data_IF_257426999138
#
_entry.id   IF_257426999138
#
_cell.length_a   1.000
_cell.length_b   1.000
_cell.length_c   1.000
_cell.angle_alpha   90.00
_cell.angle_beta   90.00
_cell.angle_gamma   90.00
#
_symmetry.space_group_name_H-M   'P 1'
#
loop_
_entity.id
_entity.type
_entity.pdbx_description
1 polymer ?
#
# COMPACT_ATOMS: atom_id res chain seq x y z
N UNK A 1 -13.26 7.21 -9.69
CA UNK A 1 -13.79 5.98 -8.58
C UNK A 1 -15.19 6.60 -8.12
N UNK A 2 -16.57 5.79 -8.66
CA UNK A 2 -17.37 6.33 -8.44
C UNK A 2 -17.55 6.09 -7.08
N UNK A 3 -18.07 7.14 -6.26
CA UNK A 3 -18.40 7.27 -4.92
C UNK A 3 -19.27 6.22 -4.43
N UNK A 4 -19.33 5.73 -2.63
CA UNK A 4 -20.28 5.13 -2.20
C UNK A 4 -21.24 5.56 -2.28
N UNK A 5 -22.25 5.59 -2.56
CA UNK A 5 -24.36 6.47 -2.03
C UNK A 5 -23.88 5.94 -0.64
N UNK A 6 -23.57 6.99 0.22
CA UNK A 6 -23.24 7.17 1.61
C UNK A 6 -25.01 7.25 2.26
N UNK A 7 -26.12 7.73 1.49
CA UNK A 7 -27.63 7.30 2.26
C UNK A 7 -28.11 5.57 2.11
N UNK A 8 -27.49 5.26 1.08
CA UNK A 8 -28.09 3.53 0.92
C UNK A 8 -27.47 3.30 1.94
N UNK A 9 -26.28 3.57 2.17
CA UNK A 9 -25.52 2.93 3.58
C UNK A 9 -25.71 3.49 4.73
N UNK A 10 -26.01 4.32 5.13
CA UNK A 10 -26.88 4.02 6.35
C UNK A 10 -28.32 4.01 6.61
N UNK A 11 -29.45 3.79 5.71
CA UNK A 11 -30.68 2.66 5.40
C UNK A 11 -30.09 1.65 6.07
N UNK A 12 -29.19 0.94 5.25
CA UNK A 12 -29.14 -0.23 5.43
C UNK A 12 -28.21 -0.62 6.87
N UNK A 13 -27.37 0.40 7.07
CA UNK A 13 -27.14 0.31 9.34
C UNK A 13 -28.30 0.49 9.54
N UNK A 14 -29.02 1.31 9.56
CA UNK A 14 -30.26 1.28 10.75
C UNK A 14 -31.21 0.02 10.64
N UNK A 15 -31.42 -0.82 9.40
CA UNK A 15 -31.67 -2.05 9.49
C UNK A 15 -31.13 -3.23 10.27
N UNK A 16 -29.99 -2.72 10.13
CA UNK A 16 -28.65 -4.44 10.87
C UNK A 16 -29.15 -3.10 12.56
N UNK A 17 -29.48 -2.56 12.95
CA UNK A 17 -29.71 -1.70 14.05
C UNK A 17 -29.81 -2.44 15.82
N UNK A 18 -30.61 -3.77 15.46
CA UNK A 18 -31.76 -4.42 16.49
C UNK A 18 -30.22 -5.23 16.19
N UNK A 19 -29.44 -5.84 15.59
CA UNK A 19 -28.24 -7.37 15.79
C UNK A 19 -27.45 -6.91 16.97
N UNK A 20 -27.38 -5.61 17.26
CA UNK A 20 -26.31 -4.94 18.10
C UNK A 20 -26.85 -4.74 19.43
N UNK A 21 -28.47 -4.85 19.63
CA UNK A 21 -28.91 -5.00 21.22
C UNK A 21 -29.36 -5.89 21.38
N UNK A 22 -28.64 -7.32 20.66
CA UNK A 22 -29.36 -8.82 20.58
C UNK A 22 -28.42 -8.96 22.11
N UNK A 23 -29.11 -10.38 22.54
CA UNK A 23 -28.04 -10.74 24.12
C UNK A 23 -26.75 -11.68 23.37
N UNK A 24 -26.89 -12.32 22.16
CA UNK A 24 -25.61 -12.66 21.35
C UNK A 24 -24.74 -11.37 20.99
N UNK A 25 -25.20 -10.55 20.44
CA UNK A 25 -23.65 -9.47 20.79
C UNK A 25 -23.24 -8.97 22.01
N UNK A 26 -24.11 -8.89 22.88
CA UNK A 26 -23.76 -8.24 23.79
C UNK A 26 -23.16 -9.58 24.92
N UNK A 27 -23.04 -11.00 24.95
CA UNK A 27 -22.15 -11.61 25.62
C UNK A 27 -21.05 -11.90 24.53
N UNK A 28 -20.97 -11.60 23.42
CA UNK A 28 -19.69 -11.66 22.70
C UNK A 28 -18.10 -11.19 23.31
N UNK A 29 -16.89 -11.69 23.37
CA UNK A 29 -16.04 -11.43 23.53
C UNK A 29 -15.97 -9.91 22.33
N UNK A 30 -14.79 -8.90 22.99
CA UNK A 30 -14.65 -8.28 22.50
C UNK A 30 -14.27 -7.94 20.97
N UNK A 31 -13.06 -9.04 20.91
CA UNK A 31 -12.46 -9.00 19.32
C UNK A 31 -13.70 -9.91 18.19
N UNK A 32 -14.45 -10.59 18.45
CA UNK A 32 -15.39 -11.16 18.01
C UNK A 32 -16.33 -10.08 17.90
N UNK A 33 -17.28 -9.14 18.63
CA UNK A 33 -17.79 -7.46 18.75
C UNK A 33 -17.31 -6.72 17.77
N UNK A 34 -16.20 -6.71 17.89
CA UNK A 34 -15.65 -5.85 16.46
C UNK A 34 -15.72 -6.63 15.05
N UNK A 35 -15.10 -8.10 14.88
CA UNK A 35 -15.33 -8.17 13.93
C UNK A 35 -16.68 -8.60 13.38
N UNK A 36 -17.67 -8.80 13.84
CA UNK A 36 -18.72 -8.69 13.56
C UNK A 36 -19.58 -7.46 13.28
N UNK A 37 -19.00 -6.50 13.98
CA UNK A 37 -19.64 -4.93 12.94
C UNK A 37 -19.07 -4.61 12.16
N UNK A 38 -17.42 -5.07 11.73
CA UNK A 38 -16.84 -4.93 10.62
C UNK A 38 -17.21 -5.63 9.65
N UNK A 39 -17.69 -6.81 9.75
CA UNK A 39 -18.78 -7.62 8.32
C UNK A 39 -19.61 -6.97 8.20
N UNK A 40 -20.84 -6.16 9.20
CA UNK A 40 -21.82 -5.43 9.12
C UNK A 40 -21.28 -4.24 8.00
N UNK A 41 -20.15 -3.51 8.47
CA UNK A 41 -20.07 -2.52 7.80
C UNK A 41 -19.78 -2.82 6.39
N UNK A 42 -18.77 -3.50 5.99
CA UNK A 42 -18.01 -4.56 4.55
C UNK A 42 -19.39 -4.84 4.05
N UNK A 43 -20.15 -5.28 4.48
CA UNK A 43 -21.56 -6.34 3.82
C UNK A 43 -22.50 -4.61 3.39
N UNK A 44 -22.43 -3.78 4.20
CA UNK A 44 -23.29 -2.50 3.57
C UNK A 44 -22.65 -1.76 2.80
N UNK A 45 -21.05 -1.57 2.68
CA UNK A 45 -20.01 -1.11 1.77
C UNK A 45 -20.70 -1.66 0.39
N UNK A 46 -20.57 -3.07 0.53
CA UNK A 46 -20.39 -4.02 -0.75
C UNK A 46 -22.00 -3.35 -1.63
N UNK A 47 -22.47 -3.39 -0.26
CA UNK A 47 -24.05 -2.73 -1.10
C UNK A 47 -23.92 -1.39 -1.81
N UNK A 48 -23.79 -0.65 -0.92
CA UNK A 48 -23.49 0.89 -1.66
C UNK A 48 -23.16 1.39 -2.49
N UNK A 49 -21.85 0.15 -3.22
CA UNK A 49 -20.85 0.90 -4.41
C UNK A 49 -21.88 0.11 -5.02
N UNK A 50 -21.91 0.90 -6.22
CA UNK A 50 -22.45 0.46 -7.82
C UNK A 50 -22.15 -0.08 -8.44
N UNK A 51 -22.94 -1.21 -8.92
CA UNK A 51 -22.54 -2.65 -9.48
C UNK A 51 -21.11 -2.10 -10.77
N UNK A 52 -20.58 -2.80 -10.09
CA UNK A 52 -19.01 -2.76 -10.79
C UNK A 52 -19.68 -3.39 -12.82
N UNK A 53 -20.06 -2.91 -13.67
CA UNK A 53 -20.07 -3.06 -14.88
C UNK A 53 -18.77 -3.55 -15.17
N UNK A 54 -18.27 -5.02 -14.99
CA UNK A 54 -17.77 -5.73 -15.20
C UNK A 54 -17.27 -4.65 -17.22
N UNK A 55 -16.45 -4.39 -17.32
CA UNK A 55 -16.06 -3.75 -18.92
C UNK A 55 -15.50 -5.49 -19.29
N UNK A 56 -16.12 -5.33 -20.58
CA UNK A 56 -15.59 -6.81 -21.74
C UNK A 56 -14.79 -6.94 -21.60
N UNK A 57 -13.79 -8.36 -21.01
CA UNK A 57 -12.58 -8.34 -21.53
C UNK A 57 -11.89 -8.35 -22.67
N UNK A 58 -11.93 -7.31 -23.40
CA UNK A 58 -11.19 -7.06 -24.52
C UNK A 58 -10.44 -8.42 -25.24
N UNK A 59 -11.31 -9.17 -26.04
CA UNK A 59 -10.96 -10.31 -26.85
C UNK A 59 -9.91 -9.89 -28.02
N UNK A 60 -8.68 -9.21 -27.86
CA UNK A 60 -7.35 -9.31 -28.37
C UNK A 60 -6.76 -10.77 -29.09
N UNK A 61 -6.72 -10.75 -30.33
CA UNK A 61 -5.75 -12.37 -30.72
C UNK A 61 -4.67 -12.36 -29.69
N UNK A 62 -4.75 -13.44 -29.45
CA UNK A 62 -3.14 -14.26 -28.81
C UNK A 62 -1.82 -13.98 -29.32
N UNK A 63 -1.90 -13.48 -30.36
CA UNK A 63 -0.60 -13.48 -31.07
C UNK A 63 0.35 -11.70 -30.34
N UNK A 64 -1.20 -10.97 -30.39
CA UNK A 64 -0.29 -9.70 -29.70
C UNK A 64 -0.05 -9.84 -27.99
N UNK A 65 -0.74 -10.74 -27.30
CA UNK A 65 -0.01 -10.88 -25.94
C UNK A 65 1.28 -11.17 -25.84
N UNK A 66 1.72 -12.33 -26.72
CA UNK A 66 2.92 -12.86 -26.65
C UNK A 66 4.25 -12.03 -27.21
N UNK A 67 3.92 -10.63 -28.08
CA UNK A 67 4.79 -9.58 -28.27
C UNK A 67 5.12 -8.85 -27.18
N UNK A 68 3.22 -8.16 -26.50
CA UNK A 68 3.48 -7.62 -25.44
C UNK A 68 4.27 -8.24 -24.07
N UNK A 69 4.17 -9.41 -23.83
CA UNK A 69 4.57 -10.35 -22.53
C UNK A 69 6.38 -10.38 -22.63
N UNK A 70 6.66 -10.47 -24.29
CA UNK A 70 8.42 -10.71 -24.47
C UNK A 70 9.12 -9.31 -24.69
N UNK A 71 8.30 -8.25 -24.82
CA UNK A 71 8.42 -6.65 -24.57
C UNK A 71 8.22 -6.73 -22.69
N UNK A 72 9.31 -7.28 -22.09
CA UNK A 72 9.69 -7.20 -20.46
C UNK A 72 9.69 -5.52 -19.86
N UNK A 73 8.28 -5.37 -19.66
CA UNK A 73 8.29 -3.64 -19.22
C UNK A 73 9.25 -2.85 -19.21
N UNK A 74 9.57 -2.71 -20.75
CA UNK A 74 10.75 -1.14 -21.05
C UNK A 74 10.02 -0.11 -21.79
N UNK A 75 9.84 0.65 -21.33
CA UNK A 75 9.87 2.49 -21.52
C UNK A 75 10.07 2.70 -22.73
N UNK A 76 9.14 3.13 -23.87
CA UNK A 76 9.36 3.37 -25.06
C UNK A 76 10.95 3.55 -25.16
N UNK A 77 11.63 4.22 -25.10
CA UNK A 77 12.66 5.33 -25.11
C UNK A 77 13.81 4.21 -24.50
N UNK A 78 13.81 2.85 -24.46
CA UNK A 78 14.28 1.79 -23.86
C UNK A 78 14.97 0.72 -25.09
N UNK A 79 16.46 0.94 -25.13
CA UNK A 79 16.69 0.19 -25.97
C UNK A 79 18.20 -1.24 -26.10
N UNK A 80 18.46 -1.82 -26.81
CA UNK A 80 19.71 -2.79 -26.28
C UNK A 80 20.57 -2.31 -25.42
N UNK A 81 21.15 -1.16 -25.81
CA UNK A 81 22.31 -0.36 -25.29
C UNK A 81 21.76 0.04 -23.48
N UNK A 82 20.94 0.68 -23.59
CA UNK A 82 20.15 0.86 -22.12
C UNK A 82 20.38 -1.18 -21.26
N UNK A 83 19.97 -2.05 -21.82
CA UNK A 83 20.05 -2.92 -21.81
C UNK A 83 21.75 -3.64 -21.01
N UNK A 84 22.76 -3.18 -22.35
CA UNK A 84 24.13 -3.56 -22.08
C UNK A 84 24.63 -2.55 -20.93
N UNK A 85 24.25 -1.70 -20.35
CA UNK A 85 24.71 -0.96 -19.65
C UNK A 85 24.41 -1.47 -18.43
N UNK A 86 23.02 -1.72 -17.88
CA UNK A 86 22.20 -1.99 -16.70
C UNK A 86 22.82 -3.49 -16.76
N UNK A 87 23.54 -4.63 -17.66
CA UNK A 87 23.99 -5.89 -17.18
C UNK A 87 25.28 -5.54 -16.68
N UNK A 88 26.15 -4.80 -17.71
CA UNK A 88 27.72 -4.62 -17.03
C UNK A 88 27.67 -3.66 -15.90
N UNK A 89 26.76 -2.91 -15.17
CA UNK A 89 26.66 -2.33 -13.73
C UNK A 89 26.11 -3.42 -12.96
N UNK A 90 25.37 -4.50 -13.44
CA UNK A 90 24.89 -5.65 -12.41
C UNK A 90 26.41 -6.49 -11.84
N UNK A 91 26.85 -6.89 -13.55
CA UNK A 91 27.72 -7.49 -13.20
C UNK A 91 29.13 -7.35 -12.39
N UNK A 92 29.55 -5.82 -12.52
CA UNK A 92 30.39 -5.30 -11.84
C UNK A 92 29.85 -5.11 -10.31
N UNK A 93 28.92 -4.69 -10.05
CA UNK A 93 28.11 -4.95 -8.45
C UNK A 93 28.40 -6.43 -7.67
N UNK A 94 28.00 -7.38 -8.42
CA UNK A 94 28.40 -8.76 -8.12
C UNK A 94 29.96 -8.93 -7.75
N UNK A 95 30.77 -8.42 -9.05
CA UNK A 95 32.28 -8.79 -8.59
C UNK A 95 32.95 -8.03 -7.51
N UNK A 96 32.16 -7.37 -7.05
CA UNK A 96 32.61 -6.08 -5.68
C UNK A 96 31.60 -7.02 -4.63
N UNK A 97 30.64 -7.53 -4.73
CA UNK A 97 30.22 -7.79 -3.81
C UNK A 97 30.92 -9.51 -3.70
N UNK A 98 31.19 -10.14 -4.16
CA UNK A 98 31.89 -11.39 -4.26
C UNK A 98 33.55 -10.32 -3.30
N UNK A 99 34.24 -9.87 -3.62
CA UNK A 99 35.53 -9.59 -3.21
C UNK A 99 35.58 -8.26 -3.50
N UNK A 100 35.63 -7.22 -2.30
CA UNK A 100 35.31 -5.73 -1.97
C UNK A 100 36.95 -5.22 -2.25
N UNK A 101 37.38 -4.64 -3.24
CA UNK A 101 38.34 -4.13 -3.90
C UNK A 101 38.35 -2.45 -4.00
N UNK A 102 39.94 -2.37 -3.75
CA UNK A 102 39.39 -0.60 -4.00
C UNK A 102 39.37 -0.38 -6.02
N UNK A 103 40.21 -1.21 -6.36
CA UNK A 103 40.10 -1.15 -8.20
C UNK A 103 38.94 -1.38 -8.62
N UNK A 104 38.13 -2.42 -7.87
CA UNK A 104 36.66 -2.80 -8.26
C UNK A 104 35.75 -1.38 -7.74
N UNK A 105 35.93 -0.94 -6.53
CA UNK A 105 35.17 0.23 -6.34
C UNK A 105 35.02 1.20 -7.43
N UNK A 106 36.43 1.82 -8.38
CA UNK A 106 36.74 2.57 -8.96
C UNK A 106 35.81 2.10 -10.43
N UNK A 107 35.96 0.76 -10.66
CA UNK A 107 35.50 0.34 -12.18
C UNK A 107 34.02 0.58 -11.91
N UNK A 108 33.38 0.08 -10.20
CA UNK A 108 32.00 -0.30 -10.51
C UNK A 108 31.61 1.56 -10.49
N UNK A 109 32.31 2.48 -10.09
CA UNK A 109 31.28 3.88 -10.12
C UNK A 109 31.82 4.32 -11.25
N UNK A 110 32.92 4.08 -12.22
CA UNK A 110 32.90 4.54 -13.63
C UNK A 110 31.94 3.69 -14.16
N UNK A 111 31.44 2.59 -14.18
CA UNK A 111 30.20 1.67 -14.94
C UNK A 111 29.01 2.59 -14.74
N UNK A 112 29.03 3.26 -13.17
CA UNK A 112 27.90 3.57 -12.76
C UNK A 112 27.80 4.86 -13.25
N UNK A 113 28.92 5.84 -13.56
CA UNK A 113 28.54 6.89 -14.17
C UNK A 113 28.41 6.99 -15.70
N UNK A 114 29.00 5.90 -16.25
CA UNK A 114 28.39 5.41 -18.19
C UNK A 114 27.31 5.10 -18.14
N UNK A 115 26.53 4.45 -17.25
CA UNK A 115 25.39 3.93 -16.98
C UNK A 115 24.70 4.91 -16.68
N UNK A 116 24.43 6.12 -16.05
CA UNK A 116 23.30 7.47 -15.95
C UNK A 116 23.47 8.11 -17.41
N UNK A 117 25.04 8.48 -17.76
CA UNK A 117 25.46 9.06 -18.73
C UNK A 117 24.32 8.07 -20.29
N UNK A 118 24.58 7.24 -20.68
CA UNK A 118 23.87 6.56 -21.73
C UNK A 118 22.40 6.03 -21.26
N UNK A 119 21.23 6.10 -20.37
CA UNK A 119 20.09 6.13 -19.63
C UNK A 119 19.80 7.41 -20.08
N UNK A 120 20.45 8.36 -19.34
CA UNK A 120 19.80 10.06 -19.98
C UNK A 120 19.86 10.39 -21.34
N UNK A 121 21.50 10.04 -21.85
CA UNK A 121 20.80 10.27 -23.51
C UNK A 121 20.16 9.63 -24.76
N UNK A 122 19.78 8.01 -24.27
CA UNK A 122 19.00 7.60 -24.94
C UNK A 122 17.48 7.92 -24.59
N UNK A 123 17.15 8.30 -23.16
CA UNK A 123 16.31 8.71 -22.93
C UNK A 123 15.81 10.28 -23.46
N UNK A 124 16.77 11.31 -23.63
CA UNK A 124 16.39 12.37 -24.52
C UNK A 124 16.22 12.29 -25.70
N UNK A 125 17.68 11.06 -26.79
CA UNK A 125 17.08 11.25 -27.76
C UNK A 125 16.32 10.82 -28.49
N UNK A 126 15.06 9.72 -27.85
CA UNK A 126 14.04 9.09 -27.92
C UNK A 126 13.15 10.31 -27.76
N UNK A 127 13.15 11.24 -26.94
CA UNK A 127 11.84 11.91 -26.78
C UNK A 127 12.30 13.12 -27.50
N UNK A 128 13.40 13.05 -28.20
CA UNK A 128 13.33 14.70 -29.52
C UNK A 128 12.56 13.69 -30.20
N UNK A 129 13.13 12.68 -30.85
CA UNK A 129 12.89 12.50 -32.08
C UNK A 129 10.84 11.94 -31.85
N UNK A 130 10.34 11.72 -30.61
CA UNK A 130 8.88 11.43 -30.35
C UNK A 130 8.58 13.09 -31.04
N UNK A 131 8.92 14.04 -29.88
CA UNK A 131 8.71 15.66 -30.46
C UNK A 131 8.53 15.64 -32.20
N UNK A 132 9.39 15.11 -32.86
CA UNK A 132 9.64 15.74 -34.43
C UNK A 132 8.76 14.81 -35.03
N UNK A 133 8.24 13.77 -34.62
CA UNK A 133 6.76 12.90 -34.98
C UNK A 133 5.63 13.56 -34.86
N UNK A 134 5.66 14.21 -34.24
CA UNK A 134 4.47 15.16 -33.88
C UNK A 134 3.88 16.34 -34.83
N UNK A 135 3.00 15.87 -35.59
CA UNK A 135 2.63 16.83 -37.14
C UNK A 135 0.58 17.15 -36.45
N UNK A 136 0.41 18.12 -37.57
CA UNK A 136 -1.06 18.17 -37.50
C UNK A 136 -2.14 17.37 -37.66
N UNK A 137 -1.63 16.58 -37.57
CA UNK A 137 -2.47 15.52 -38.25
C UNK A 137 -2.76 14.35 -36.76
N UNK A 138 -1.76 14.42 -36.09
CA UNK A 138 -1.57 13.85 -34.55
C UNK A 138 -2.76 13.92 -33.58
N UNK A 139 -3.49 13.13 -33.21
CA UNK A 139 -4.68 13.27 -32.11
C UNK A 139 -4.25 13.53 -30.86
N UNK A 140 -4.30 14.33 -30.12
CA UNK A 140 -3.97 14.76 -28.94
C UNK A 140 -4.08 13.81 -27.89
N UNK A 141 -4.66 13.00 -27.75
CA UNK A 141 -5.29 12.12 -27.04
C UNK A 141 -4.19 10.83 -26.80
N UNK A 142 -3.17 10.28 -28.22
CA UNK A 142 -2.13 9.67 -28.69
C UNK A 142 -0.99 10.36 -28.28
N UNK A 143 -0.74 11.64 -28.02
CA UNK A 143 0.40 12.38 -27.92
C UNK A 143 0.41 12.10 -26.18
N UNK A 144 -0.70 12.72 -25.35
CA UNK A 144 -0.31 12.26 -23.89
C UNK A 144 -0.18 11.00 -23.62
N UNK A 145 -1.26 10.08 -24.64
CA UNK A 145 -0.87 8.26 -23.89
C UNK A 145 0.79 8.39 -24.25
N UNK A 146 1.31 8.50 -25.16
CA UNK A 146 2.67 8.30 -25.50
C UNK A 146 3.61 8.99 -24.02
N UNK A 147 3.57 9.98 -24.08
CA UNK A 147 3.98 10.84 -22.37
C UNK A 147 3.91 9.93 -21.94
N UNK A 148 2.51 9.39 -21.41
CA UNK A 148 2.21 8.24 -20.38
C UNK A 148 3.24 7.53 -20.07
N UNK A 149 3.65 6.51 -21.47
CA UNK A 149 4.69 5.54 -21.81
C UNK A 149 6.07 5.99 -21.48
N UNK A 150 6.59 7.32 -21.67
CA UNK A 150 7.78 7.74 -21.27
C UNK A 150 8.19 8.04 -19.73
N UNK A 151 7.18 8.39 -19.06
CA UNK A 151 7.23 8.25 -17.53
C UNK A 151 6.95 6.79 -16.64
N UNK A 152 6.25 6.19 -17.15
CA UNK A 152 5.53 4.48 -16.64
C UNK A 152 5.96 3.35 -17.26
N UNK A 153 6.46 3.92 -18.28
CA UNK A 153 6.81 2.34 -19.04
C UNK A 153 5.38 2.30 -19.41
N UNK A 154 5.33 0.97 -20.51
CA UNK A 154 4.23 0.45 -20.88
C UNK A 154 3.63 -0.31 -19.69
N UNK A 155 2.65 -0.01 -18.47
CA UNK A 155 2.28 -0.01 -17.64
C UNK A 155 1.11 -1.68 -17.97
N UNK A 156 1.75 -2.88 -17.94
CA UNK A 156 0.64 -4.14 -17.80
C UNK A 156 0.17 -3.64 -16.41
N UNK A 157 -1.69 -3.42 -16.79
CA UNK A 157 -2.42 -3.65 -15.92
C UNK A 157 -1.78 -4.85 -14.74
N UNK A 158 -1.34 -4.36 -13.31
CA UNK A 158 -0.62 -5.16 -12.33
C UNK A 158 -2.31 -6.25 -11.90
N UNK A 159 -2.01 -7.60 -12.23
CA UNK A 159 -2.55 -8.53 -12.06
C UNK A 159 -3.14 -8.43 -10.44
N UNK A 160 -4.10 -8.03 -10.31
CA UNK A 160 -4.48 -8.22 -9.19
C UNK A 160 -4.53 -9.46 -8.45
N UNK A 161 -4.13 -10.49 -9.30
CA UNK A 161 -3.91 -11.68 -8.14
C UNK A 161 -2.83 -11.64 -7.62
N UNK A 162 -2.71 -11.63 -6.14
CA UNK A 162 -2.47 -12.45 -5.16
C UNK A 162 -0.99 -12.33 -5.86
N UNK A 163 -0.02 -11.60 -5.28
CA UNK A 163 1.33 -11.81 -4.76
C UNK A 163 2.17 -12.61 -3.66
N UNK A 164 1.31 -13.80 -3.60
CA UNK A 164 1.47 -15.00 -2.46
C UNK A 164 3.22 -14.78 -2.62
N UNK A 165 4.14 -15.13 -3.41
CA UNK A 165 5.46 -15.18 -3.29
C UNK A 165 6.34 -13.61 -2.89
N UNK A 166 5.49 -12.25 -3.05
CA UNK A 166 5.67 -11.24 -1.99
C UNK A 166 5.66 -11.43 -0.57
N UNK A 167 4.28 -11.72 -0.15
CA UNK A 167 4.08 -11.83 1.27
C UNK A 167 5.41 -13.52 1.68
N UNK A 168 5.13 -14.58 0.83
CA UNK A 168 6.32 -15.36 1.46
C UNK A 168 7.61 -14.93 1.50
N UNK A 169 8.15 -13.91 1.02
CA UNK A 169 9.53 -13.00 1.18
C UNK A 169 9.00 -12.36 2.12
N UNK A 170 7.96 -11.33 2.21
CA UNK A 170 8.17 -10.55 3.21
C UNK A 170 8.00 -11.40 4.54
N UNK A 171 7.02 -12.62 4.62
CA UNK A 171 7.36 -13.32 5.71
C UNK A 171 8.60 -14.08 5.97
N UNK A 172 9.31 -14.40 5.45
CA UNK A 172 10.73 -15.15 5.49
C UNK A 172 11.82 -13.82 5.69
N UNK A 173 12.14 -12.84 5.49
CA UNK A 173 12.41 -11.71 5.72
C UNK A 173 12.26 -11.21 6.82
N UNK A 174 10.91 -11.14 7.30
CA UNK A 174 10.57 -11.13 8.94
C UNK A 174 11.07 -12.11 10.03
N UNK A 175 10.93 -13.38 9.59
CA UNK A 175 11.45 -14.14 10.57
C UNK A 175 13.02 -14.46 10.51
N UNK A 176 13.60 -14.37 9.33
CA UNK A 176 15.35 -13.76 9.55
C UNK A 176 15.99 -12.36 10.28
N UNK A 177 14.49 -11.67 10.19
CA UNK A 177 15.03 -10.46 11.46
C UNK A 177 14.69 -10.63 12.89
N UNK A 178 13.98 -11.40 12.95
CA UNK A 178 13.50 -12.14 14.42
C UNK A 178 13.84 -13.30 14.67
N UNK A 179 14.80 -14.19 14.00
CA UNK A 179 15.58 -14.93 14.45
C UNK A 179 16.04 -14.51 15.33
N UNK A 180 16.52 -15.14 16.82
CA UNK A 180 17.35 -15.13 17.87
C UNK A 180 18.89 -15.46 17.26
N UNK A 181 19.33 -14.21 16.80
CA UNK A 181 21.13 -14.34 16.67
C UNK A 181 21.49 -14.46 18.33
N UNK A 182 21.74 -16.12 18.35
CA UNK A 182 22.81 -16.33 19.47
C UNK A 182 23.49 -15.23 20.44
N UNK A 183 22.63 -15.54 21.78
CA UNK A 183 22.89 -15.63 23.15
C UNK A 183 24.62 -14.70 23.11
N UNK A 184 24.71 -13.56 23.40
CA UNK A 184 26.03 -13.22 23.82
C UNK A 184 26.07 -11.83 24.55
N UNK A 185 24.84 -10.83 23.97
CA UNK A 185 24.58 -9.65 24.49
C UNK A 185 23.20 -9.44 24.96
N UNK A 186 22.81 -10.27 26.26
CA UNK A 186 21.82 -9.68 27.02
C UNK A 186 21.89 -8.51 26.96
N UNK A 187 20.57 -7.55 27.18
CA UNK A 187 20.37 -6.23 27.49
C UNK A 187 20.87 -6.77 29.33
N UNK A 188 21.25 -5.57 30.33
CA UNK A 188 21.37 -6.19 31.22
C UNK A 188 20.01 -5.99 31.79
N UNK A 189 20.04 -7.43 33.00
CA UNK A 189 18.64 -7.76 33.34
C UNK A 189 18.00 -6.52 34.17
N UNK A 190 16.69 -6.11 34.02
CA UNK A 190 16.01 -5.51 34.23
C UNK A 190 15.85 -5.09 35.97
N UNK A 191 16.68 -6.01 36.70
CA UNK A 191 17.01 -5.55 38.18
C UNK A 191 17.56 -4.36 38.33
N UNK A 192 18.20 -4.13 37.55
CA UNK A 192 18.85 -2.52 37.70
C UNK A 192 18.62 -1.30 37.44
N UNK A 193 16.83 -1.52 37.04
CA UNK A 193 16.20 0.07 36.70
C UNK A 193 15.65 0.22 37.76
N UNK A 194 15.51 -0.60 39.00
CA UNK A 194 14.66 -0.27 40.29
C UNK A 194 15.22 0.76 40.98
N UNK A 195 15.66 2.11 40.67
CA UNK A 195 15.88 3.06 41.21
C UNK A 195 15.72 4.65 41.02
N UNK A 196 14.21 4.72 40.76
CA UNK A 196 13.39 5.70 41.13
C UNK A 196 11.81 5.54 40.62
N UNK A 197 11.34 4.94 41.37
CA UNK A 197 9.50 4.78 41.17
C UNK A 197 9.19 4.88 42.59
N UNK A 198 9.27 6.04 42.98
CA UNK A 198 8.85 7.21 43.91
C UNK A 198 7.24 7.68 43.15
N UNK A 199 6.51 6.70 44.01
CA UNK A 199 4.52 7.09 44.11
C UNK A 199 4.26 7.92 42.61
N UNK A 200 4.12 7.05 41.79
CA UNK A 200 2.57 7.81 40.47
C UNK A 200 1.37 6.47 41.03
N UNK A 201 0.06 7.40 42.30
CA UNK A 201 -0.79 6.54 41.61
C UNK A 201 -1.25 6.11 40.50
N UNK A 202 -1.95 4.74 40.59
CA UNK A 202 -2.55 4.53 39.15
C UNK A 202 -3.62 5.20 38.83
N UNK A 203 -3.23 6.41 38.08
CA UNK A 203 -4.44 7.07 37.83
C UNK A 203 -3.77 7.63 35.91
N UNK A 204 -2.94 7.19 35.17
CA UNK A 204 -2.52 7.72 34.12
C UNK A 204 -3.66 8.02 33.49
N UNK A 205 -4.01 9.40 32.77
CA UNK A 205 -4.63 9.39 31.77
C UNK A 205 -5.38 8.54 30.47
N UNK A 206 -4.14 7.92 30.46
CA UNK A 206 -4.32 6.89 29.21
C UNK A 206 -5.96 5.67 29.70
N UNK A 207 -5.69 5.23 31.17
CA UNK A 207 -6.80 4.11 31.40
C UNK A 207 -8.05 4.67 31.59
N UNK A 208 -8.39 6.31 31.72
CA UNK A 208 -9.44 6.81 31.72
C UNK A 208 -10.01 6.32 30.25
N UNK A 209 -11.41 5.83 30.57
CA UNK A 209 -12.58 5.55 29.28
C UNK A 209 -12.81 6.63 28.14
N UNK A 210 -12.43 6.56 26.87
CA UNK A 210 -12.56 7.99 26.02
C UNK A 210 -14.15 8.01 25.55
N UNK A 211 -14.14 9.53 25.82
CA UNK A 211 -15.21 10.12 26.17
C UNK A 211 -15.60 10.25 24.45
N UNK A 212 -16.92 10.64 23.71
CA UNK A 212 -17.67 10.42 22.78
C UNK A 212 -17.28 12.07 21.70
N UNK A 213 -17.46 12.99 22.60
CA UNK A 213 -16.34 14.34 22.57
C UNK A 213 -14.77 14.09 22.14
N UNK A 214 -14.15 13.19 22.36
CA UNK A 214 -12.93 12.92 21.77
C UNK A 214 -12.73 12.48 20.58
N UNK A 215 -13.56 11.15 20.27
CA UNK A 215 -13.68 10.35 19.18
C UNK A 215 -14.48 11.19 17.99
N UNK A 216 -15.17 12.09 18.35
CA UNK A 216 -15.97 13.01 17.60
C UNK A 216 -14.72 14.19 16.75
N UNK A 217 -14.05 14.05 17.92
CA UNK A 217 -12.90 15.38 17.83
C UNK A 217 -12.35 14.96 16.57
N UNK A 218 -11.87 13.39 17.05
CA UNK A 218 -10.77 12.99 16.05
C UNK A 218 -11.17 12.49 14.69
N UNK A 219 -12.33 12.50 14.31
CA UNK A 219 -13.25 12.16 13.19
C UNK A 219 -13.06 13.39 12.45
N UNK A 220 -13.33 14.33 13.00
CA UNK A 220 -13.73 15.88 12.41
C UNK A 220 -12.01 16.44 12.14
N UNK A 221 -10.98 16.07 12.48
CA UNK A 221 -10.06 16.54 12.24
C UNK A 221 -9.13 16.54 11.27
N UNK A 222 -8.54 17.87 11.32
CA UNK A 222 -8.48 18.43 9.43
C UNK A 222 -7.36 17.10 8.79
N UNK A 223 -6.33 16.00 9.48
CA UNK A 223 -5.85 15.46 8.14
C UNK A 223 -6.75 14.08 8.10
N UNK A 224 -7.67 14.14 6.89
CA UNK A 224 -8.74 12.81 7.17
C UNK A 224 -8.28 11.80 6.19
N UNK A 225 -7.03 12.01 5.46
CA UNK A 225 -6.26 11.13 4.66
C UNK A 225 -5.14 10.47 4.77
N UNK A 226 -5.14 9.62 5.60
CA UNK A 226 -3.94 8.42 5.88
C UNK A 226 -4.82 7.18 5.39
N UNK A 227 -3.82 6.67 4.83
CA UNK A 227 -4.32 4.77 4.25
C UNK A 227 -5.11 4.39 5.24
N UNK A 228 -6.00 3.68 4.96
CA UNK A 228 -6.66 2.45 5.73
C UNK A 228 -5.69 1.59 6.38
N UNK A 229 -5.74 1.21 7.57
CA UNK A 229 -5.04 0.15 8.51
C UNK A 229 -5.27 -0.96 7.71
N UNK A 230 -5.11 -2.32 9.11
CA UNK A 230 -4.97 -3.84 8.46
C UNK A 230 -6.75 -4.29 8.71
N UNK A 231 -7.53 -3.35 9.31
CA UNK A 231 -8.95 -3.06 9.32
C UNK A 231 -9.78 -2.50 8.33
N UNK A 232 -9.17 -2.14 7.25
CA UNK A 232 -9.85 -1.34 6.34
C UNK A 232 -10.44 -0.12 6.03
N UNK A 233 -11.11 0.38 7.16
CA UNK A 233 -11.65 1.10 7.94
C UNK A 233 -10.86 2.84 7.41
N UNK A 234 -11.58 3.40 6.88
CA UNK A 234 -11.18 4.88 6.14
C UNK A 234 -12.04 5.89 6.81
N UNK A 235 -11.01 7.23 7.45
CA UNK A 235 -11.50 7.97 8.14
C UNK A 235 -13.32 8.56 7.15
N UNK A 236 -13.15 8.38 5.66
CA UNK A 236 -14.45 8.45 5.11
C UNK A 236 -15.54 7.92 5.23
N UNK A 237 -15.43 6.57 5.87
CA UNK A 237 -16.28 5.45 6.55
C UNK A 237 -16.93 5.97 8.06
N UNK A 238 -15.72 5.99 8.77
CA UNK A 238 -16.29 7.17 9.87
C UNK A 238 -17.02 8.24 9.98
N UNK A 239 -16.75 8.83 8.56
CA UNK A 239 -17.57 10.36 8.96
C UNK A 239 -18.82 10.29 8.54
N UNK A 240 -19.17 9.10 7.80
CA UNK A 240 -20.46 9.06 7.16
C UNK A 240 -21.09 7.97 8.41
N UNK A 241 -20.96 7.50 9.32
CA UNK A 241 -21.35 6.38 10.19
C UNK A 241 -22.27 7.72 11.64
N UNK A 242 -23.43 6.87 11.40
CA UNK A 242 -24.84 7.61 12.36
C UNK A 242 -24.34 6.93 14.08
N UNK A 243 -24.52 7.99 14.31
CA UNK A 243 -24.21 8.08 15.92
C UNK A 243 -24.57 6.55 16.82
N UNK A 244 -25.05 6.13 16.54
CA UNK A 244 -25.50 4.93 17.23
C UNK A 244 -24.37 4.27 17.15
N UNK A 245 -23.96 3.94 15.91
CA UNK A 245 -22.75 3.39 15.78
C UNK A 245 -21.51 3.70 15.84
N UNK A 246 -21.32 5.00 16.32
CA UNK A 246 -20.23 5.89 16.94
C UNK A 246 -20.02 5.04 18.47
N UNK A 247 -21.48 4.91 19.06
CA UNK A 247 -21.28 4.85 20.62
C UNK A 247 -21.01 3.47 20.53
N UNK A 248 -21.57 2.48 19.70
CA UNK A 248 -21.06 1.00 19.59
C UNK A 248 -19.51 0.53 19.62
N UNK A 249 -18.54 1.31 18.95
CA UNK A 249 -17.43 1.76 19.08
C UNK A 249 -16.79 2.10 20.72
N UNK A 250 -17.32 2.93 21.11
CA UNK A 250 -17.58 3.14 22.35
C UNK A 250 -17.05 2.32 23.46
N UNK A 251 -18.56 1.50 23.55
CA UNK A 251 -18.96 0.87 24.22
C UNK A 251 -17.87 -0.75 24.70
N UNK A 252 -16.69 -0.14 25.20
CA UNK A 252 -15.69 -1.18 26.13
C UNK A 252 -15.23 -2.07 25.06
N UNK A 253 -13.84 -1.36 24.17
CA UNK A 253 -12.61 -2.46 23.85
C UNK A 253 -13.02 -2.55 22.41
N UNK A 254 -13.24 -1.77 21.82
CA UNK A 254 -13.17 -2.24 20.38
C UNK A 254 -11.78 -0.65 19.18
N UNK A 255 -11.73 -0.01 20.71
CA UNK A 255 -10.14 0.55 20.45
C UNK A 255 -8.98 0.70 21.35
N UNK A 256 -8.53 -0.40 21.76
CA UNK A 256 -8.18 -0.75 22.77
C UNK A 256 -7.15 -2.03 22.29
N UNK A 257 -6.93 -1.88 20.95
CA UNK A 257 -6.18 -3.25 19.96
C UNK A 257 -5.04 -2.04 19.62
#
# INVERSE_FOLDING_TARGET
MKRANWETFAEELETNKSFFDSLEYLNSPVIVKYDLFMGIIDSCIKKSLPAFSQRPKNKYPSEAKNIINNVKNRCIWWNEECDRAIRLRKSKLASLKYRCDLQKIIEYNKVCAITRRTLKSVKKNSFMNFCSSINRNTKISSVWSRIKMFNNGITRPQSTNSNTNLQIRAKETLDSLCAPKDTSLFPPSTSDIFLDQSIHTDNHFLSEPFFYEEITRSIYSPNPKTSPRVDRISYEILSYLPEFYIRVLLTRGLLTL
#
